data_IF_570893162244
#
_entry.id   IF_570893162244
#
_cell.length_a   1.000
_cell.length_b   1.000
_cell.length_c   1.000
_cell.angle_alpha   90.00
_cell.angle_beta   90.00
_cell.angle_gamma   90.00
#
_symmetry.space_group_name_H-M   'P 1'
#
loop_
_entity.id
_entity.type
_entity.pdbx_description
1 polymer ?
#
# COMPACT_ATOMS: atom_id res chain seq x y z
N UNK A 1 19.16 1.83 1.86
CA UNK A 1 20.02 2.21 0.85
C UNK A 1 18.75 3.01 -0.16
N UNK A 2 18.97 3.94 -0.83
CA UNK A 2 18.43 4.53 -1.45
C UNK A 2 19.13 4.76 -2.83
N UNK A 3 18.32 3.84 -3.86
CA UNK A 3 18.74 4.24 -4.98
C UNK A 3 18.15 4.74 -6.07
N UNK A 4 18.82 5.42 -7.28
CA UNK A 4 18.33 6.37 -8.23
C UNK A 4 18.64 5.82 -9.09
N UNK A 5 17.35 5.19 -10.08
CA UNK A 5 17.28 4.58 -11.90
C UNK A 5 16.64 5.84 -12.48
N UNK A 6 17.73 6.23 -13.37
CA UNK A 6 16.99 6.45 -15.03
C UNK A 6 16.13 5.41 -15.67
N UNK A 7 14.71 5.89 -16.07
CA UNK A 7 13.73 4.85 -16.40
C UNK A 7 13.48 5.90 -17.51
N UNK A 8 13.19 5.26 -19.07
CA UNK A 8 12.91 6.07 -20.39
C UNK A 8 11.04 6.68 -20.45
N UNK A 9 10.23 6.49 -19.74
CA UNK A 9 9.38 6.79 -19.59
C UNK A 9 8.14 6.04 -18.68
N UNK A 10 7.05 6.68 -18.22
CA UNK A 10 6.27 6.06 -17.17
C UNK A 10 5.93 5.03 -17.12
N UNK A 11 6.06 3.98 -18.22
CA UNK A 11 5.52 2.45 -17.85
C UNK A 11 6.78 1.98 -17.71
N UNK A 12 7.46 1.91 -18.18
CA UNK A 12 9.17 1.81 -17.64
C UNK A 12 9.17 1.74 -16.05
N UNK A 13 9.08 2.86 -15.89
CA UNK A 13 8.92 3.10 -14.35
C UNK A 13 8.16 2.48 -13.39
N UNK A 14 7.03 2.36 -13.89
CA UNK A 14 5.94 1.35 -13.10
C UNK A 14 6.65 0.04 -13.16
N UNK A 15 6.70 -0.61 -14.17
CA UNK A 15 7.87 -2.01 -14.42
C UNK A 15 8.80 -1.87 -13.32
N UNK A 16 9.99 -0.96 -13.60
CA UNK A 16 10.62 -0.99 -12.70
C UNK A 16 10.41 -1.34 -10.86
N UNK A 17 9.66 -0.09 -10.89
CA UNK A 17 8.87 -0.34 -9.39
C UNK A 17 8.25 -1.46 -8.44
N UNK A 18 7.53 -2.20 -10.10
CA UNK A 18 7.11 -3.41 -9.49
C UNK A 18 7.72 -4.78 -9.56
N UNK A 19 9.40 -4.45 -10.00
CA UNK A 19 9.82 -6.04 -9.98
C UNK A 19 10.79 -6.25 -8.65
N UNK A 20 10.40 -4.69 -7.60
CA UNK A 20 11.36 -5.35 -6.23
C UNK A 20 9.96 -6.83 -5.55
N UNK A 21 10.79 -7.38 -4.66
CA UNK A 21 9.90 -8.53 -3.57
C UNK A 21 9.01 -7.46 -2.90
N UNK A 22 9.43 -6.64 -2.74
CA UNK A 22 8.50 -5.54 -1.56
C UNK A 22 7.24 -4.44 -1.93
N UNK A 23 6.84 -3.78 -1.02
CA UNK A 23 5.89 -3.43 -1.67
C UNK A 23 4.44 -2.80 -0.22
N UNK A 24 5.60 -2.51 0.74
CA UNK A 24 4.99 -1.44 2.02
C UNK A 24 4.41 -0.51 1.48
N UNK A 25 5.32 0.30 0.65
CA UNK A 25 4.82 2.74 0.58
C UNK A 25 5.94 2.36 -0.95
N UNK A 26 4.55 3.37 -1.55
CA UNK A 26 5.41 4.64 -2.54
C UNK A 26 4.77 5.56 -2.87
N UNK A 27 5.68 5.83 -3.75
CA UNK A 27 4.70 7.62 -3.83
C UNK A 27 5.23 8.08 -5.34
N UNK A 28 3.82 9.23 -6.04
CA UNK A 28 4.40 9.49 -6.87
C UNK A 28 3.90 11.19 -6.70
N UNK A 29 5.19 11.96 -7.18
CA UNK A 29 5.25 13.32 -7.30
C UNK A 29 4.54 13.88 -8.95
N UNK A 30 3.52 14.41 -9.09
CA UNK A 30 3.29 14.60 -9.96
C UNK A 30 1.94 16.03 -9.97
N UNK A 31 1.58 17.03 -10.71
CA UNK A 31 0.45 17.48 -11.07
C UNK A 31 -0.58 17.22 -12.14
N UNK A 32 -0.33 16.16 -12.65
CA UNK A 32 -1.01 15.54 -13.65
C UNK A 32 -2.29 14.06 -12.78
N UNK A 33 -3.29 14.48 -12.86
CA UNK A 33 -4.51 13.94 -11.91
C UNK A 33 -4.56 12.69 -12.54
N UNK A 34 -4.26 12.59 -13.94
CA UNK A 34 -4.71 10.89 -14.92
C UNK A 34 -3.24 10.02 -14.12
N UNK A 35 -1.91 10.50 -14.54
CA UNK A 35 -0.94 9.88 -14.43
C UNK A 35 -0.78 9.50 -12.13
N UNK A 36 -1.44 10.72 -11.74
CA UNK A 36 -2.01 9.88 -10.27
C UNK A 36 -2.87 8.64 -10.33
N UNK A 37 -3.72 8.74 -11.09
CA UNK A 37 -4.30 7.75 -10.90
C UNK A 37 -3.90 6.35 -11.73
N UNK A 38 -3.44 5.93 -12.40
CA UNK A 38 -3.04 5.80 -13.33
C UNK A 38 -1.81 4.71 -12.74
N UNK A 39 -0.62 5.64 -11.84
CA UNK A 39 0.23 4.54 -10.80
C UNK A 39 -0.50 4.23 -9.40
N UNK A 40 -1.76 4.77 -9.35
CA UNK A 40 -2.12 4.25 -7.44
C UNK A 40 -2.77 2.80 -8.33
N UNK A 41 -3.67 2.38 -9.52
CA UNK A 41 -3.71 1.42 -9.83
C UNK A 41 -3.13 0.31 -10.48
N UNK A 42 -1.66 0.70 -10.70
CA UNK A 42 -0.80 0.07 -11.14
C UNK A 42 0.21 -0.59 -10.20
N UNK A 43 0.59 0.12 -9.46
CA UNK A 43 1.92 0.28 -8.31
C UNK A 43 1.26 -1.27 -7.20
N UNK A 44 2.28 -1.97 -7.06
CA UNK A 44 1.93 -2.93 -5.83
C UNK A 44 2.51 -3.06 -4.60
N UNK A 45 1.94 -1.96 -4.12
CA UNK A 45 2.52 -1.63 -2.89
C UNK A 45 0.77 -1.71 -1.84
N UNK A 46 1.27 -1.52 -0.61
CA UNK A 46 0.20 -1.73 0.47
C UNK A 46 -0.55 0.30 0.71
N UNK A 47 0.44 0.73 0.36
CA UNK A 47 0.33 2.24 0.85
C UNK A 47 0.95 3.03 -0.15
N UNK A 48 0.24 3.96 -0.66
CA UNK A 48 0.33 4.20 -1.71
C UNK A 48 0.08 5.97 -1.94
N UNK A 49 0.78 6.96 -1.95
CA UNK A 49 0.97 8.45 -2.46
C UNK A 49 0.85 8.80 -3.18
N UNK A 50 0.17 10.48 -2.92
CA UNK A 50 0.57 11.55 -4.33
C UNK A 50 1.04 12.32 -3.84
N UNK A 51 1.95 13.18 -3.94
CA UNK A 51 2.75 14.55 -3.70
C UNK A 51 2.97 14.40 -2.22
N UNK A 52 3.06 13.04 -1.66
CA UNK A 52 3.58 13.36 -0.23
C UNK A 52 4.83 12.28 -0.10
N UNK A 53 5.62 12.50 1.23
CA UNK A 53 6.46 11.40 1.26
C UNK A 53 5.51 9.84 1.63
N UNK A 54 6.47 8.93 1.26
CA UNK A 54 6.11 7.69 1.40
C UNK A 54 6.28 7.17 2.84
N UNK A 55 6.51 7.78 3.85
CA UNK A 55 6.82 7.81 5.44
C UNK A 55 5.77 8.34 5.84
N UNK A 56 4.51 9.01 5.48
CA UNK A 56 3.48 9.69 6.01
C UNK A 56 2.45 8.63 5.78
N UNK A 57 1.86 8.68 7.60
CA UNK A 57 1.00 7.52 7.15
C UNK A 57 -0.43 8.13 8.76
N UNK A 58 -1.53 7.83 8.47
CA UNK A 58 -2.33 8.53 9.82
C UNK A 58 -3.09 7.03 10.30
N UNK A 59 -3.05 6.72 12.24
CA UNK A 59 -3.23 5.56 12.81
C UNK A 59 -5.20 5.27 12.69
N UNK A 60 -5.47 6.18 11.80
CA UNK A 60 -6.83 5.91 11.75
C UNK A 60 -7.10 4.95 10.28
N UNK A 61 -6.24 5.10 9.28
CA UNK A 61 -6.35 4.31 8.05
C UNK A 61 -5.61 3.21 8.58
N UNK A 62 -5.84 1.78 7.43
CA UNK A 62 -5.77 0.65 7.48
C UNK A 62 -4.40 0.59 7.24
N UNK A 63 -2.98 0.49 7.57
CA UNK A 63 -1.81 -0.13 7.35
C UNK A 63 -0.84 -1.39 7.41
N UNK A 64 -0.40 -1.71 6.27
CA UNK A 64 0.38 -3.06 5.95
C UNK A 64 0.81 -2.95 3.86
N UNK A 65 1.48 -3.94 3.93
CA UNK A 65 2.46 -4.26 2.54
C UNK A 65 1.77 -5.14 1.88
N UNK A 66 2.17 -5.13 0.30
CA UNK A 66 1.82 -6.19 0.16
C UNK A 66 3.14 -7.06 -0.41
N UNK A 67 3.23 -8.17 -0.78
CA UNK A 67 4.44 -9.25 -1.08
C UNK A 67 5.29 -9.74 -0.12
N UNK A 68 6.12 -9.37 0.23
CA UNK A 68 7.05 -10.32 1.22
C UNK A 68 7.06 -9.02 2.29
N UNK A 69 5.91 -7.45 2.07
CA UNK A 69 6.17 -6.72 3.27
C UNK A 69 4.79 -6.38 3.76
N UNK A 70 4.19 -7.44 3.50
CA UNK A 70 3.11 -8.01 4.33
C UNK A 70 2.49 -9.46 4.81
N UNK A 71 1.99 -9.56 5.61
CA UNK A 71 1.54 -11.23 5.71
C UNK A 71 0.03 -10.76 6.50
N UNK A 72 -1.06 -11.37 5.73
CA UNK A 72 -2.50 -11.39 6.18
C UNK A 72 -2.98 -9.83 6.18
N UNK A 73 -4.19 -9.67 7.15
CA UNK A 73 -4.99 -8.30 7.00
C UNK A 73 -4.19 -7.26 7.23
N UNK A 74 -4.41 -5.73 6.80
CA UNK A 74 -3.69 -4.65 7.43
C UNK A 74 -4.00 -4.71 8.78
N UNK A 75 -3.40 -3.70 9.51
CA UNK A 75 -3.03 -3.54 10.83
C UNK A 75 -3.73 -2.04 10.79
N UNK A 76 -3.97 -1.12 11.87
CA UNK A 76 -4.50 0.51 12.46
C UNK A 76 -5.87 0.13 12.05
N UNK A 77 -6.16 1.46 12.53
CA UNK A 77 -8.16 1.30 11.90
C UNK A 77 -8.80 0.65 12.35
N UNK A 78 -9.99 0.18 11.79
CA UNK A 78 -10.96 -0.47 11.72
C UNK A 78 -10.17 -1.62 11.51
N UNK A 79 -9.34 -1.99 10.28
CA UNK A 79 -8.94 -3.19 10.24
C UNK A 79 -7.70 -3.92 11.57
N UNK A 80 -7.59 -2.86 12.75
CA UNK A 80 -7.20 -3.43 13.85
C UNK A 80 -8.29 -4.40 14.57
N UNK A 81 -9.62 -4.06 14.74
CA UNK A 81 -10.38 -5.11 15.00
C UNK A 81 -10.31 -6.38 14.42
N UNK A 82 -10.11 -6.53 12.96
CA UNK A 82 -10.29 -7.90 12.69
C UNK A 82 -8.79 -8.85 12.51
N UNK A 83 -7.57 -7.43 13.06
CA UNK A 83 -6.33 -8.56 13.33
C UNK A 83 -6.28 -9.25 14.87
N UNK A 84 -7.01 -8.47 15.90
CA UNK A 84 -6.65 -8.84 17.57
C UNK A 84 -7.72 -9.20 17.86
N UNK A 85 -9.18 -9.91 16.92
CA UNK A 85 -9.76 -10.23 17.47
C UNK A 85 -10.20 -11.84 16.60
N UNK A 86 -11.05 -12.70 17.60
CA UNK A 86 -11.05 -13.90 17.26
C UNK A 86 -13.07 -13.62 16.73
N UNK A 87 -13.45 -14.04 15.65
CA UNK A 87 -14.56 -14.14 15.46
C UNK A 87 -15.37 -15.37 16.43
N UNK A 88 -16.59 -15.18 17.32
CA UNK A 88 -17.01 -16.79 17.38
C UNK A 88 -18.84 -16.51 17.15
N UNK A 89 -19.01 -17.30 16.77
CA UNK A 89 -20.54 -17.75 17.04
C UNK A 89 -21.41 -18.29 17.70
N UNK A 90 -22.47 -17.28 18.26
CA UNK A 90 -23.16 -18.65 19.48
C UNK A 90 -24.57 -18.77 19.09
N UNK A 91 -24.85 -19.96 19.39
CA UNK A 91 -26.54 -20.31 19.29
C UNK A 91 -26.77 -20.83 20.34
N UNK A 92 -28.04 -20.32 20.85
CA UNK A 92 -28.71 -20.32 22.39
C UNK A 92 -29.94 -20.75 22.06
N UNK A 93 -30.76 -22.05 22.78
CA UNK A 93 -31.55 -21.93 22.15
C UNK A 93 -32.59 -22.33 23.51
N UNK A 94 -33.52 -21.28 24.30
CA UNK A 94 -34.10 -21.13 25.04
C UNK A 94 -35.18 -23.21 25.84
#
# INVERSE_FOLDING_TARGET
MIERLDVNDRDHAMEIANQVEFGLSSTIFTNDLQKAFQFVKGIQSGVTHVNMPSTHFESQFPFGGKKISGLGPREQGESALDFYVETKTVYIRP
#
